data_IF_149036858281
#
_entry.id   IF_149036858281
#
_cell.length_a   1.000
_cell.length_b   1.000
_cell.length_c   1.000
_cell.angle_alpha   90.00
_cell.angle_beta   90.00
_cell.angle_gamma   90.00
#
_symmetry.space_group_name_H-M   'P 1'
#
loop_
_entity.id
_entity.type
_entity.pdbx_description
1 polymer ?
#
# COMPACT_ATOMS: atom_id res chain seq x y z
N UNK A 1 42.51 50.27 20.56
CA UNK A 1 41.54 49.04 19.51
C UNK A 1 42.31 47.74 18.73
N UNK A 2 41.58 46.87 18.69
CA UNK A 2 41.43 45.60 17.75
C UNK A 2 40.32 45.44 16.92
N UNK A 3 40.75 45.00 15.66
CA UNK A 3 39.54 44.65 15.42
C UNK A 3 39.24 43.08 15.21
N UNK A 4 38.16 42.31 15.49
CA UNK A 4 37.85 41.59 15.65
C UNK A 4 37.63 40.76 14.31
N UNK A 5 38.27 39.61 13.95
CA UNK A 5 38.65 38.70 12.86
C UNK A 5 37.61 37.56 13.11
N UNK A 6 36.80 37.90 12.38
CA UNK A 6 35.33 37.26 12.09
C UNK A 6 35.52 36.14 10.88
N UNK A 7 35.78 34.38 11.47
CA UNK A 7 35.98 33.47 11.45
C UNK A 7 34.36 32.82 10.23
N UNK A 8 34.77 33.33 8.65
CA UNK A 8 32.92 32.96 7.58
C UNK A 8 33.52 31.72 7.42
N UNK A 9 32.60 30.53 7.79
CA UNK A 9 32.59 29.21 7.90
C UNK A 9 31.90 29.16 6.71
N UNK A 10 32.34 29.05 4.97
CA UNK A 10 31.69 29.22 4.18
C UNK A 10 31.64 27.55 3.99
N UNK A 11 30.26 26.98 4.22
CA UNK A 11 29.67 25.53 4.14
C UNK A 11 29.61 25.29 2.46
N UNK A 12 30.69 24.64 1.93
CA UNK A 12 30.24 24.56 0.61
C UNK A 12 29.39 23.23 0.58
N UNK A 13 28.16 23.63 0.01
CA UNK A 13 26.69 23.30 0.14
C UNK A 13 27.23 22.24 -1.79
N UNK A 14 27.66 21.23 -1.26
CA UNK A 14 27.44 20.18 -2.50
C UNK A 14 26.22 20.09 -3.20
N UNK A 15 26.06 20.33 -4.20
CA UNK A 15 24.69 19.88 -4.99
C UNK A 15 24.52 18.54 -4.97
N UNK A 16 23.54 17.67 -4.96
CA UNK A 16 23.25 16.52 -4.92
C UNK A 16 23.03 17.14 -6.15
N UNK A 17 23.49 16.34 -7.56
CA UNK A 17 22.96 16.05 -8.64
C UNK A 17 22.17 14.91 -8.35
N UNK A 18 21.27 15.17 -7.92
CA UNK A 18 19.38 14.94 -8.63
C UNK A 18 19.71 14.66 -9.83
N UNK A 19 20.35 13.47 -11.21
CA UNK A 19 20.44 13.14 -12.48
C UNK A 19 18.66 12.66 -12.35
N UNK A 20 17.91 14.27 -12.43
CA UNK A 20 16.20 13.58 -12.50
C UNK A 20 16.35 13.10 -14.35
N UNK A 21 16.42 11.90 -13.81
CA UNK A 21 16.03 10.90 -15.24
C UNK A 21 14.57 11.15 -15.38
N UNK A 22 14.35 12.42 -16.03
CA UNK A 22 12.70 12.66 -16.04
C UNK A 22 12.37 12.66 -17.77
N UNK A 23 12.43 10.94 -18.03
CA UNK A 23 11.29 10.59 -19.31
C UNK A 23 11.78 8.82 -18.89
N UNK A 24 12.20 8.07 -17.77
CA UNK A 24 11.67 6.90 -18.20
C UNK A 24 10.62 6.23 -17.99
N UNK A 25 9.87 5.71 -18.80
CA UNK A 25 8.82 5.46 -18.74
C UNK A 25 8.32 4.25 -17.45
N UNK A 26 7.21 4.73 -16.81
CA UNK A 26 7.04 3.91 -15.21
C UNK A 26 6.99 2.38 -15.92
N UNK A 27 8.03 1.60 -15.41
CA UNK A 27 7.59 0.28 -15.20
C UNK A 27 6.39 -0.23 -15.11
N UNK A 28 5.44 -1.11 -15.50
CA UNK A 28 4.32 -1.49 -15.75
C UNK A 28 3.58 -1.95 -14.52
N UNK A 29 4.83 -2.38 -13.71
CA UNK A 29 4.42 -3.16 -11.95
C UNK A 29 4.21 -1.31 -11.39
N UNK A 30 4.83 -0.32 -11.61
CA UNK A 30 4.93 0.41 -10.80
C UNK A 30 3.27 1.40 -11.30
N UNK A 31 3.04 1.30 -12.66
CA UNK A 31 1.55 1.80 -13.32
C UNK A 31 0.43 0.89 -12.56
N UNK A 32 0.61 -0.38 -11.97
CA UNK A 32 0.09 -1.09 -11.90
C UNK A 32 -0.33 -0.81 -10.08
N UNK A 33 1.22 -0.71 -9.52
CA UNK A 33 1.08 -0.66 -8.22
C UNK A 33 -0.13 0.89 -7.71
N UNK A 34 0.24 1.78 -8.49
CA UNK A 34 -0.14 3.32 -8.31
C UNK A 34 -1.82 3.24 -8.47
N UNK A 35 -1.95 2.47 -9.47
CA UNK A 35 -3.67 2.12 -9.75
C UNK A 35 -4.22 1.10 -8.85
N UNK A 36 -3.76 0.48 -8.11
CA UNK A 36 -4.03 -0.25 -6.84
C UNK A 36 -4.56 0.70 -5.90
N UNK A 37 -3.36 1.55 -5.37
CA UNK A 37 -3.41 2.24 -4.59
C UNK A 37 -4.75 3.14 -4.52
N UNK A 38 -4.98 4.05 -5.47
CA UNK A 38 -6.08 4.94 -6.29
C UNK A 38 -7.34 4.18 -6.00
N UNK A 39 -7.11 3.12 -6.43
CA UNK A 39 -8.62 2.51 -6.54
C UNK A 39 -8.95 1.88 -5.13
N UNK A 40 -8.08 1.69 -4.21
CA UNK A 40 -8.29 1.42 -2.85
C UNK A 40 -8.91 2.61 -2.22
N UNK A 41 -7.92 3.80 -2.52
CA UNK A 41 -8.18 5.17 -1.74
C UNK A 41 -9.67 5.60 -2.11
N UNK A 42 -10.11 5.09 -3.49
CA UNK A 42 -11.37 5.67 -3.72
C UNK A 42 -12.64 5.11 -3.46
N UNK A 43 -12.37 4.02 -3.28
CA UNK A 43 -13.17 3.30 -2.51
C UNK A 43 -13.54 3.09 -1.16
N UNK A 44 -12.36 3.89 -0.34
CA UNK A 44 -12.28 4.28 1.07
C UNK A 44 -11.95 3.13 1.87
N UNK A 45 -11.09 2.09 1.32
CA UNK A 45 -10.61 1.08 1.52
C UNK A 45 -9.31 1.19 1.99
N UNK A 46 -8.86 2.14 1.39
CA UNK A 46 -7.41 2.26 2.17
C UNK A 46 -7.13 4.30 2.79
N UNK A 47 -6.49 4.13 3.75
CA UNK A 47 -6.38 5.83 3.79
C UNK A 47 -4.80 6.51 3.64
N UNK A 48 -4.77 6.25 2.29
CA UNK A 48 -3.33 7.45 2.26
C UNK A 48 -2.34 6.41 2.79
N UNK A 49 -1.16 6.48 2.38
CA UNK A 49 0.20 6.82 3.25
C UNK A 49 0.28 6.66 4.28
N UNK A 50 0.18 6.18 5.56
CA UNK A 50 0.04 6.15 6.76
C UNK A 50 0.87 7.74 7.41
N UNK A 51 0.16 8.32 6.99
CA UNK A 51 0.72 9.67 7.76
C UNK A 51 0.93 9.64 9.25
N UNK A 52 1.82 10.68 9.89
CA UNK A 52 1.88 10.81 11.46
C UNK A 52 0.86 11.56 11.58
N UNK A 53 -0.02 11.66 11.18
CA UNK A 53 -1.86 12.42 10.79
C UNK A 53 -2.74 10.85 11.38
N UNK A 54 -2.56 10.07 9.99
CA UNK A 54 -3.45 8.58 10.42
C UNK A 54 -3.28 8.33 11.76
N UNK A 55 -2.29 7.89 12.69
CA UNK A 55 -1.35 7.72 13.68
C UNK A 55 -1.96 8.60 15.04
N UNK A 56 -1.53 9.83 14.58
CA UNK A 56 -2.01 10.83 15.52
C UNK A 56 -3.65 10.69 15.58
N UNK A 57 -4.53 10.60 14.70
CA UNK A 57 -6.00 10.41 14.39
C UNK A 57 -6.29 9.53 15.67
N UNK A 58 -5.37 8.65 15.17
CA UNK A 58 -5.82 6.97 15.83
C UNK A 58 -5.36 6.58 17.24
N UNK A 59 -4.22 7.75 17.55
CA UNK A 59 -3.69 7.69 19.36
C UNK A 59 -4.90 8.89 19.99
N UNK A 60 -5.00 9.74 19.30
CA UNK A 60 -6.14 11.08 20.14
C UNK A 60 -7.75 10.49 20.02
N UNK A 61 -8.38 9.69 19.15
CA UNK A 61 -9.57 9.11 19.22
C UNK A 61 -10.33 10.21 18.40
N UNK A 62 -9.98 10.56 17.68
CA UNK A 62 -10.31 11.52 16.51
C UNK A 62 -10.69 11.37 15.09
N UNK A 63 -10.84 9.85 15.13
CA UNK A 63 -11.19 9.00 13.45
C UNK A 63 -12.16 8.84 13.20
N UNK A 64 -12.12 10.38 12.14
CA UNK A 64 -13.23 10.74 11.29
C UNK A 64 -13.93 9.84 10.26
N UNK A 65 -14.71 8.53 11.03
CA UNK A 65 -15.35 7.38 10.26
C UNK A 65 -16.16 8.17 9.18
N UNK A 66 -16.45 8.97 8.64
CA UNK A 66 -17.11 9.75 7.54
C UNK A 66 -16.77 8.73 6.29
N UNK A 67 -15.33 8.66 5.98
CA UNK A 67 -14.62 8.36 4.94
C UNK A 67 -14.83 6.53 4.83
N UNK A 68 -14.75 5.98 6.02
CA UNK A 68 -14.75 4.42 6.01
C UNK A 68 -15.69 3.61 4.93
N UNK A 69 -14.53 2.61 4.22
CA UNK A 69 -15.82 1.59 3.27
C UNK A 69 -16.97 1.44 3.90
N UNK A 70 -17.07 0.83 4.87
CA UNK A 70 -18.51 0.90 5.72
C UNK A 70 -19.54 0.95 5.59
N UNK A 71 -19.29 2.34 5.73
CA UNK A 71 -20.40 4.04 5.92
C UNK A 71 -20.55 4.19 4.09
N UNK A 72 -19.66 4.14 3.02
CA UNK A 72 -20.23 4.05 1.94
C UNK A 72 -20.83 3.50 0.96
N UNK A 73 -20.48 2.14 1.73
CA UNK A 73 -21.14 0.94 1.24
C UNK A 73 -22.67 0.77 1.63
N UNK A 74 -22.75 1.75 2.85
CA UNK A 74 -24.09 1.98 3.84
C UNK A 74 -23.92 0.54 4.34
N UNK A 75 -23.63 -0.31 5.05
CA UNK A 75 -22.78 -1.52 5.78
C UNK A 75 -24.74 -1.24 7.14
N UNK A 76 -23.92 0.07 7.93
CA UNK A 76 -24.92 -0.01 9.00
C UNK A 76 -26.31 0.24 8.85
N UNK A 77 -27.05 0.66 7.50
CA UNK A 77 -28.01 0.85 7.24
C UNK A 77 -28.74 -0.14 5.88
N UNK A 78 -28.16 -0.58 5.26
CA UNK A 78 -28.58 -1.98 4.32
C UNK A 78 -29.11 -3.42 5.22
N UNK A 79 -29.76 -3.93 4.74
CA UNK A 79 -29.83 -5.29 4.91
C UNK A 79 -28.73 -6.11 4.84
N UNK A 80 -28.07 -7.13 5.74
CA UNK A 80 -26.93 -7.73 6.08
C UNK A 80 -26.49 -8.24 5.22
N UNK A 81 -27.31 -9.63 4.14
CA UNK A 81 -27.39 -9.83 3.44
C UNK A 81 -26.61 -9.36 2.02
N UNK A 82 -27.13 -7.95 1.71
CA UNK A 82 -26.98 -7.32 0.85
C UNK A 82 -25.23 -6.83 0.78
N UNK A 83 -25.23 -6.35 1.95
CA UNK A 83 -24.07 -5.75 2.53
C UNK A 83 -22.83 -6.81 2.53
N UNK A 84 -23.21 -7.97 2.85
CA UNK A 84 -22.13 -9.00 2.72
C UNK A 84 -22.33 -9.62 1.04
N UNK A 85 -22.62 -9.58 0.50
CA UNK A 85 -22.94 -9.78 -0.95
C UNK A 85 -22.02 -8.53 -1.75
N UNK A 86 -22.24 -7.14 -1.66
CA UNK A 86 -21.32 -6.42 -2.11
C UNK A 86 -19.74 -5.80 -1.30
N UNK A 87 -19.59 -6.83 -0.12
CA UNK A 87 -18.81 -7.03 0.37
C UNK A 87 -17.93 -7.73 -0.14
N UNK A 88 -18.04 -9.28 -0.28
CA UNK A 88 -17.94 -10.10 -1.19
C UNK A 88 -17.21 -9.37 -3.26
N UNK A 89 -18.39 -9.06 -3.48
CA UNK A 89 -17.49 -8.36 -4.70
C UNK A 89 -16.51 -7.66 -4.75
N UNK A 90 -16.46 -6.34 -3.54
CA UNK A 90 -15.22 -5.41 -3.86
C UNK A 90 -13.95 -6.56 -3.37
N UNK A 91 -14.05 -6.79 -2.60
CA UNK A 91 -13.03 -8.17 -1.95
C UNK A 91 -12.52 -8.86 -2.71
N UNK A 92 -13.14 -9.72 -3.73
CA UNK A 92 -12.74 -10.65 -4.58
C UNK A 92 -12.05 -9.87 -5.76
N UNK A 93 -12.48 -8.73 -6.14
CA UNK A 93 -11.95 -7.65 -6.87
C UNK A 93 -10.62 -6.62 -6.43
N UNK A 94 -10.54 -7.33 -5.07
CA UNK A 94 -9.38 -6.26 -4.45
C UNK A 94 -8.23 -7.46 -4.49
N UNK A 95 -8.57 -8.77 -3.92
CA UNK A 95 -7.62 -9.72 -4.10
C UNK A 95 -7.19 -10.15 -5.48
N UNK A 96 -8.50 -9.83 -6.45
CA UNK A 96 -7.57 -10.51 -8.05
C UNK A 96 -6.58 -9.36 -8.74
N UNK A 97 -6.87 -7.84 -8.11
CA UNK A 97 -6.04 -6.74 -8.42
C UNK A 97 -4.60 -6.78 -7.95
N UNK A 98 -4.78 -7.76 -6.84
CA UNK A 98 -4.12 -7.75 -6.28
C UNK A 98 -2.99 -8.93 -6.19
N UNK A 99 -4.03 -9.78 -6.85
CA UNK A 99 -2.72 -10.84 -7.56
C UNK A 99 -2.07 -10.82 -8.78
N UNK A 100 -3.29 -9.96 -9.80
CA UNK A 100 -2.52 -9.22 -10.83
C UNK A 100 -1.45 -8.80 -10.90
N UNK A 101 -1.01 -7.87 -9.77
CA UNK A 101 -0.19 -6.42 -9.79
C UNK A 101 0.86 -7.98 -8.79
N UNK A 102 0.88 -8.56 -8.56
CA UNK A 102 1.82 -9.83 -7.89
C UNK A 102 2.67 -11.09 -9.04
N UNK A 103 1.98 -11.26 -9.72
CA UNK A 103 1.88 -11.46 -11.38
C UNK A 103 3.01 -10.62 -11.71
N UNK A 104 2.62 -9.06 -12.15
CA UNK A 104 3.83 -8.37 -12.28
C UNK A 104 4.92 -8.36 -12.37
N UNK A 105 5.32 -8.04 -10.87
CA UNK A 105 6.68 -8.34 -9.95
C UNK A 105 7.22 -9.32 -9.99
N UNK A 106 6.61 -10.73 -10.14
CA UNK A 106 6.89 -12.02 -10.46
C UNK A 106 7.65 -12.03 -12.38
N UNK A 107 7.19 -11.42 -12.94
CA UNK A 107 7.15 -11.41 -14.19
C UNK A 107 8.20 -10.41 -14.35
N UNK A 108 8.30 -8.98 -13.87
CA UNK A 108 9.76 -8.23 -13.22
C UNK A 108 11.12 -8.93 -13.00
N UNK A 109 11.02 -9.64 -12.29
CA UNK A 109 12.00 -10.54 -11.53
C UNK A 109 12.22 -11.31 -12.02
N UNK A 110 11.44 -12.22 -13.62
CA UNK A 110 12.42 -12.75 -14.74
C UNK A 110 12.58 -12.49 -15.53
N UNK A 111 12.48 -10.93 -15.90
CA UNK A 111 12.64 -10.14 -17.31
C UNK A 111 13.78 -9.27 -16.84
N UNK A 112 13.99 -8.46 -15.97
CA UNK A 112 14.72 -7.69 -15.52
C UNK A 112 15.13 -7.24 -14.34
N UNK A 113 15.88 -6.48 -14.13
CA UNK A 113 16.17 -6.05 -12.23
C UNK A 113 15.27 -5.20 -11.89
N UNK A 114 14.80 -5.39 -10.94
CA UNK A 114 14.35 -4.39 -10.21
C UNK A 114 14.92 -3.14 -9.66
N UNK A 115 13.76 -1.64 -9.91
CA UNK A 115 14.54 -0.93 -9.58
C UNK A 115 14.30 -0.18 -7.97
N UNK A 116 14.32 0.69 -7.37
CA UNK A 116 14.36 0.99 -5.68
C UNK A 116 13.17 1.44 -6.24
N UNK A 117 12.71 2.39 -7.18
CA UNK A 117 11.23 2.70 -7.69
C UNK A 117 10.19 1.46 -7.91
N UNK A 118 10.39 0.52 -8.31
CA UNK A 118 9.91 -0.80 -8.27
C UNK A 118 9.56 -1.39 -7.03
N UNK A 119 10.45 -1.58 -6.01
CA UNK A 119 9.78 -1.84 -4.46
C UNK A 119 9.67 -0.84 -4.01
N UNK A 120 9.41 0.34 -3.73
CA UNK A 120 8.76 1.06 -3.13
C UNK A 120 7.53 1.06 -3.27
N UNK A 121 7.37 1.13 -4.43
CA UNK A 121 5.58 1.19 -5.24
C UNK A 121 4.63 -0.19 -4.66
N UNK A 122 5.45 -1.34 -5.39
CA UNK A 122 5.14 -2.47 -5.01
C UNK A 122 4.94 -2.73 -3.33
N UNK A 123 5.36 -2.37 -2.21
CA UNK A 123 5.45 -2.07 -0.79
C UNK A 123 4.09 -1.03 -0.69
N UNK A 124 4.40 0.06 -1.36
CA UNK A 124 3.04 1.18 -0.73
C UNK A 124 1.89 -0.06 -1.08
N UNK A 125 1.74 -0.21 -2.84
CA UNK A 125 0.21 -0.95 -2.69
C UNK A 125 0.02 -2.44 -1.66
N UNK A 126 1.47 -2.86 -1.42
CA UNK A 126 0.93 -4.09 0.14
C UNK A 126 0.45 -3.62 0.91
N UNK A 127 0.75 -2.12 1.77
CA UNK A 127 0.27 -1.27 2.98
C UNK A 127 -1.20 -0.91 2.37
N UNK A 128 -1.82 -0.57 1.43
CA UNK A 128 -2.91 -0.29 0.69
C UNK A 128 -3.75 -1.70 0.79
N UNK A 129 -3.49 -2.73 0.44
CA UNK A 129 -4.06 -3.78 0.22
C UNK A 129 -4.02 -4.03 2.01
N UNK A 130 -3.11 -4.70 2.76
CA UNK A 130 -3.79 -4.86 3.89
C UNK A 130 -4.90 -3.77 4.48
N UNK A 131 -4.47 -2.50 4.69
CA UNK A 131 -5.94 -1.41 4.89
C UNK A 131 -7.19 -2.00 3.88
N UNK A 132 -7.51 -2.25 3.00
CA UNK A 132 -8.44 -2.65 2.56
C UNK A 132 -8.57 -3.86 3.31
N UNK A 133 -8.03 -4.89 3.27
CA UNK A 133 -8.55 -5.95 4.22
C UNK A 133 -9.36 -5.52 5.40
N UNK A 134 -8.49 -4.94 6.07
CA UNK A 134 -9.27 -4.53 7.66
C UNK A 134 -10.26 -3.33 7.52
N UNK A 135 -10.23 -2.73 6.50
CA UNK A 135 -11.68 -2.61 5.71
C UNK A 135 -12.67 -3.14 5.59
N UNK A 136 -12.68 -4.24 4.78
CA UNK A 136 -13.47 -5.15 4.58
C UNK A 136 -14.02 -6.19 5.90
N UNK A 137 -12.93 -6.19 6.96
CA UNK A 137 -13.57 -6.87 7.86
C UNK A 137 -14.19 -6.12 8.77
N UNK A 138 -14.67 -4.55 8.75
CA UNK A 138 -15.30 -3.73 9.85
C UNK A 138 -16.56 -3.88 9.18
N UNK A 139 -16.46 -3.78 7.64
CA UNK A 139 -17.75 -4.35 7.36
C UNK A 139 -18.56 -5.16 7.31
N UNK A 140 -17.85 -6.24 7.52
CA UNK A 140 -18.56 -7.93 7.96
C UNK A 140 -19.24 -7.55 9.04
N UNK A 141 -18.21 -6.47 10.18
CA UNK A 141 -18.38 -6.51 11.88
C UNK A 141 -20.10 -5.63 11.70
N UNK A 142 -19.93 -4.83 11.20
CA UNK A 142 -21.00 -3.98 10.98
C UNK A 142 -22.71 -4.89 10.65
N UNK A 143 -21.86 -5.35 9.36
CA UNK A 143 -23.13 -7.32 8.77
C UNK A 143 -23.54 -7.61 10.17
N UNK A 144 -22.86 -8.18 10.57
CA UNK A 144 -23.02 -9.52 12.02
C UNK A 144 -23.95 -8.20 12.96
N UNK A 145 -23.49 -7.32 13.48
CA UNK A 145 -24.22 -6.29 14.38
C UNK A 145 -25.79 -6.60 14.16
N UNK A 146 -26.18 -6.52 13.09
CA UNK A 146 -27.78 -6.58 12.52
C UNK A 146 -28.32 -7.68 11.60
N UNK A 147 -27.46 -8.68 11.97
CA UNK A 147 -27.57 -10.25 10.96
C UNK A 147 -28.37 -11.50 12.28
N UNK A 148 -29.18 -11.96 12.06
CA UNK A 148 -29.64 -13.27 12.39
C UNK A 148 -28.59 -14.38 12.62
N UNK A 149 -27.81 -14.26 11.49
CA UNK A 149 -27.31 -15.13 11.77
C UNK A 149 -25.69 -14.56 11.59
N UNK A 150 -24.90 -15.10 12.01
CA UNK A 150 -22.86 -14.64 11.82
C UNK A 150 -22.21 -15.06 10.95
N UNK A 151 -21.96 -14.48 10.22
CA UNK A 151 -21.04 -14.27 8.98
C UNK A 151 -19.67 -14.73 9.35
N UNK A 152 -18.85 -15.95 9.06
CA UNK A 152 -17.70 -16.26 9.74
C UNK A 152 -16.48 -15.32 9.20
N UNK A 153 -15.91 -14.02 9.46
CA UNK A 153 -15.46 -13.18 8.86
C UNK A 153 -14.04 -13.39 8.49
N UNK A 154 -13.78 -14.65 9.10
CA UNK A 154 -12.26 -15.01 8.51
C UNK A 154 -12.39 -16.35 6.87
N UNK A 155 -13.38 -16.61 7.36
CA UNK A 155 -13.52 -17.11 5.96
C UNK A 155 -13.95 -16.33 4.82
N UNK A 156 -14.73 -15.21 5.05
CA UNK A 156 -14.83 -14.16 4.33
C UNK A 156 -13.42 -13.49 3.42
N UNK A 157 -12.65 -13.65 4.18
CA UNK A 157 -11.18 -12.69 3.59
C UNK A 157 -10.62 -13.74 3.38
N UNK A 158 -10.57 -14.67 3.21
CA UNK A 158 -9.96 -15.93 2.43
C UNK A 158 -9.41 -15.92 1.08
N UNK A 159 -10.08 -15.19 0.13
CA UNK A 159 -9.50 -14.75 -1.54
C UNK A 159 -8.27 -13.63 -0.83
N UNK A 160 -8.82 -12.45 0.38
CA UNK A 160 -7.52 -11.35 0.21
C UNK A 160 -6.21 -12.08 1.32
N UNK A 161 -6.67 -12.47 2.11
CA UNK A 161 -5.34 -13.11 2.75
C UNK A 161 -4.91 -14.01 2.05
N UNK A 162 -5.15 -14.85 1.04
CA UNK A 162 -4.03 -15.88 -0.11
C UNK A 162 -3.74 -14.72 -0.42
N UNK A 163 -4.28 -13.79 -1.51
CA UNK A 163 -3.71 -12.84 -2.42
C UNK A 163 -2.78 -12.16 -1.11
N UNK A 164 -2.58 -11.43 -0.06
CA UNK A 164 -1.67 -10.89 0.54
C UNK A 164 -0.53 -11.67 0.79
N UNK A 165 -0.50 -13.38 0.98
CA UNK A 165 0.48 -14.01 1.43
C UNK A 165 1.15 -14.14 -0.10
N UNK A 166 0.43 -14.09 -1.07
CA UNK A 166 1.21 -14.44 -2.20
C UNK A 166 2.25 -12.93 -2.32
N UNK A 167 1.54 -12.05 -2.77
CA UNK A 167 2.04 -10.47 -2.59
C UNK A 167 3.01 -10.35 -1.44
N UNK A 168 3.35 -10.72 -0.44
CA UNK A 168 4.46 -10.62 0.45
C UNK A 168 5.24 -11.04 0.35
N UNK A 169 5.39 -12.75 -0.13
CA UNK A 169 6.59 -13.05 -0.42
C UNK A 169 7.41 -12.65 -2.10
N UNK A 170 6.26 -11.92 -2.95
CA UNK A 170 6.97 -11.18 -4.19
C UNK A 170 7.83 -10.29 -3.52
N UNK A 171 7.20 -9.80 -2.49
CA UNK A 171 8.26 -8.25 -1.91
C UNK A 171 9.32 -8.18 -1.66
N UNK A 172 9.64 -10.05 -0.65
CA UNK A 172 10.57 -10.20 -0.53
C UNK A 172 11.90 -10.49 -1.48
N UNK A 173 11.15 -11.11 -2.20
CA UNK A 173 11.78 -11.76 -3.43
C UNK A 173 12.56 -10.32 -4.12
N UNK A 174 11.83 -9.09 -4.34
CA UNK A 174 11.90 -8.06 -5.06
C UNK A 174 12.79 -7.24 -3.96
N UNK A 175 12.85 -7.15 -2.98
CA UNK A 175 13.76 -6.79 -2.34
C UNK A 175 14.85 -7.60 -1.79
N UNK A 176 14.91 -8.68 -1.85
CA UNK A 176 16.30 -9.45 -1.77
C UNK A 176 17.69 -9.55 -3.15
N UNK A 177 16.70 -9.47 -4.08
CA UNK A 177 17.35 -9.09 -5.59
C UNK A 177 18.02 -8.05 -5.52
N UNK A 178 17.56 -7.10 -4.81
CA UNK A 178 17.84 -5.59 -5.06
C UNK A 178 19.29 -5.62 -3.72
N UNK A 179 18.90 -6.14 -2.68
CA UNK A 179 20.22 -5.90 -2.02
C UNK A 179 20.86 -6.61 -2.25
N UNK A 180 21.33 -8.08 -3.09
CA UNK A 180 22.37 -8.86 -4.15
C UNK A 180 22.67 -7.84 -4.58
N UNK A 181 22.28 -6.80 -5.49
CA UNK A 181 22.75 -5.82 -6.39
C UNK A 181 23.75 -4.81 -5.99
N UNK A 182 23.17 -4.59 -4.90
CA UNK A 182 23.96 -3.22 -4.55
C UNK A 182 25.17 -4.22 -3.33
N UNK A 183 25.37 -4.88 -3.38
CA UNK A 183 26.37 -6.11 -2.60
C UNK A 183 27.57 -6.47 -3.44
N UNK A 184 26.93 -6.62 -4.96
CA UNK A 184 27.63 -6.90 -5.93
C UNK A 184 28.47 -5.32 -6.75
N UNK A 185 27.79 -4.55 -6.64
CA UNK A 185 28.14 -3.30 -7.06
C UNK A 185 29.50 -2.43 -5.94
N UNK A 186 29.05 -2.66 -4.54
CA UNK A 186 30.08 -2.23 -3.91
C UNK A 186 31.38 -3.27 -3.66
N UNK A 187 31.29 -4.91 -4.23
CA UNK A 187 32.35 -5.35 -4.29
C UNK A 187 33.07 -5.12 -5.71
N UNK A 188 32.46 -4.34 -6.92
CA UNK A 188 32.89 -4.13 -8.15
C UNK A 188 33.61 -2.98 -8.08
N UNK A 189 34.05 -2.01 -6.83
CA UNK A 189 34.06 -0.17 -6.79
C UNK A 189 35.21 -0.60 -5.95
#
# INVERSE_FOLDING_TARGET
MAPLAGCATVSVYEPVSAEISLTEDQSELRKAADAYCKTARDKGLATGEASLTALADMLTGNSDNAGAYWKKIGADKAAPATTVTRVRGDLNASAKSLSDLTALANSLLKTSKPTRSDVQEFERALIHARQSRDSFSDAFVQANKRSEREYQILLELGPMDAALAKARAAADELAAVRAQDLSTAQASS
#
